data_IF_309181270162
#
_entry.id   IF_309181270162
#
_cell.length_a   1.000
_cell.length_b   1.000
_cell.length_c   1.000
_cell.angle_alpha   90.00
_cell.angle_beta   90.00
_cell.angle_gamma   90.00
#
_symmetry.space_group_name_H-M   'P 1'
#
loop_
_entity.id
_entity.type
_entity.pdbx_description
1 polymer ?
#
# COMPACT_ATOMS: atom_id res chain seq x y z
N UNK A 1 -10.32 -57.61 -13.97
CA UNK A 1 -9.35 -56.98 -13.67
C UNK A 1 -9.72 -55.19 -13.13
N UNK A 2 -9.92 -55.54 -11.61
CA UNK A 2 -9.89 -54.19 -11.52
C UNK A 2 -8.64 -53.89 -10.76
N UNK A 3 -8.75 -52.46 -11.62
CA UNK A 3 -7.11 -51.89 -11.32
C UNK A 3 -7.76 -50.69 -9.83
N UNK A 4 -6.86 -50.97 -9.21
CA UNK A 4 -7.03 -50.14 -7.88
C UNK A 4 -6.02 -48.82 -8.76
N UNK A 5 -6.59 -48.02 -8.61
CA UNK A 5 -6.24 -46.53 -8.90
C UNK A 5 -6.14 -45.81 -7.64
N UNK A 6 -4.51 -45.94 -7.06
CA UNK A 6 -4.15 -44.89 -5.81
C UNK A 6 -4.25 -43.71 -6.20
N UNK A 7 -5.35 -43.44 -5.69
CA UNK A 7 -5.57 -41.76 -5.78
C UNK A 7 -4.80 -40.83 -4.84
N UNK A 8 -3.66 -40.29 -5.18
CA UNK A 8 -2.46 -39.45 -4.12
C UNK A 8 -3.35 -38.34 -4.35
N UNK A 9 -4.18 -37.88 -3.02
CA UNK A 9 -4.15 -36.52 -2.71
C UNK A 9 -3.12 -35.34 -2.11
N UNK A 10 -3.07 -34.47 -3.33
CA UNK A 10 -1.90 -33.54 -3.06
C UNK A 10 -1.84 -33.02 -1.96
N UNK A 11 -0.26 -33.22 -1.03
CA UNK A 11 -1.04 -32.56 0.17
C UNK A 11 0.01 -31.25 -0.03
N UNK A 12 -1.42 -30.15 0.03
CA UNK A 12 -1.16 -28.59 -0.26
C UNK A 12 0.02 -28.21 1.39
N UNK A 13 1.07 -28.36 1.26
CA UNK A 13 2.20 -27.57 1.95
C UNK A 13 1.75 -26.08 2.10
N UNK A 14 0.76 -25.57 3.31
CA UNK A 14 0.97 -23.74 3.00
C UNK A 14 2.50 -23.89 3.73
N UNK A 15 3.09 -22.40 2.55
CA UNK A 15 3.51 -21.65 2.99
C UNK A 15 3.27 -20.89 4.02
N UNK A 16 3.83 -20.93 5.06
CA UNK A 16 3.79 -19.33 5.80
C UNK A 16 4.45 -18.58 5.44
N UNK A 17 3.85 -17.78 4.22
CA UNK A 17 4.25 -16.43 3.66
C UNK A 17 3.96 -15.47 4.96
N UNK A 18 5.42 -15.35 5.86
CA UNK A 18 5.89 -14.39 6.56
C UNK A 18 6.27 -13.60 5.39
N UNK A 19 4.48 -12.80 5.40
CA UNK A 19 4.14 -11.22 4.66
C UNK A 19 4.99 -10.65 5.35
N UNK A 20 6.73 -10.05 5.23
CA UNK A 20 7.98 -9.61 5.48
C UNK A 20 7.07 -8.12 5.13
N UNK A 21 5.69 -7.61 5.56
CA UNK A 21 5.53 -6.17 5.30
C UNK A 21 6.35 -5.45 5.98
N UNK A 22 7.60 -5.27 5.01
CA UNK A 22 8.04 -4.09 5.32
C UNK A 22 7.79 -3.29 6.33
N UNK A 23 7.65 -3.06 7.65
CA UNK A 23 7.72 -1.76 8.60
C UNK A 23 7.29 -0.27 7.75
N UNK A 24 6.25 -0.24 7.81
CA UNK A 24 5.87 0.77 6.56
C UNK A 24 6.59 1.91 7.15
N UNK A 25 7.85 2.49 6.93
CA UNK A 25 8.49 3.55 7.44
C UNK A 25 8.24 5.02 6.67
N UNK A 26 7.17 5.81 7.57
CA UNK A 26 6.59 7.00 6.46
C UNK A 26 7.66 7.95 6.35
N UNK A 27 8.04 7.85 5.19
CA UNK A 27 9.11 8.96 4.83
C UNK A 27 8.54 10.11 4.09
N UNK A 28 8.48 11.19 4.67
CA UNK A 28 7.81 12.51 3.96
C UNK A 28 8.71 13.20 2.48
N UNK A 29 8.17 13.28 1.47
CA UNK A 29 8.64 13.63 0.08
C UNK A 29 8.36 14.80 0.29
N UNK A 30 7.15 15.90 0.71
CA UNK A 30 6.87 17.11 0.73
C UNK A 30 6.22 17.36 1.88
N UNK A 31 6.23 18.69 2.76
CA UNK A 31 5.42 19.24 3.23
C UNK A 31 4.95 20.50 2.85
N UNK A 32 3.34 20.66 2.68
CA UNK A 32 3.24 22.10 2.77
C UNK A 32 2.04 23.02 4.03
N UNK A 33 2.70 24.18 3.92
CA UNK A 33 1.49 24.47 4.84
C UNK A 33 0.32 25.45 4.39
N UNK A 34 -0.61 25.54 4.52
CA UNK A 34 -2.18 26.55 4.25
C UNK A 34 -2.61 27.08 5.03
N UNK A 35 -2.56 28.16 5.65
CA UNK A 35 -2.97 28.60 6.81
C UNK A 35 -2.98 27.76 7.94
N UNK A 36 -4.04 27.31 8.94
CA UNK A 36 -3.94 26.10 9.61
C UNK A 36 -3.53 25.07 9.36
N UNK A 37 -3.40 24.31 8.17
CA UNK A 37 -3.75 23.31 7.34
C UNK A 37 -2.37 22.60 7.14
N UNK A 38 -1.37 21.87 7.83
CA UNK A 38 -0.27 20.52 7.09
C UNK A 38 -0.25 19.77 6.35
N UNK A 39 -0.16 19.77 5.23
CA UNK A 39 -0.29 18.60 4.50
C UNK A 39 1.35 18.28 3.91
N UNK A 40 1.41 16.79 4.47
CA UNK A 40 2.66 16.10 4.63
C UNK A 40 2.03 14.99 3.13
N UNK A 41 3.07 14.80 2.22
CA UNK A 41 3.05 13.72 1.11
C UNK A 41 4.15 12.88 1.46
N UNK A 42 3.73 11.69 1.30
CA UNK A 42 5.13 10.51 1.81
C UNK A 42 5.50 10.05 0.47
N UNK A 43 6.43 9.33 0.52
CA UNK A 43 7.04 8.87 -0.46
C UNK A 43 6.00 7.39 -0.83
N UNK A 44 6.27 6.91 -2.07
CA UNK A 44 5.28 6.21 -2.81
C UNK A 44 3.72 6.76 -2.83
N UNK A 45 3.64 7.81 -2.54
CA UNK A 45 2.20 8.80 -2.81
C UNK A 45 2.33 8.69 -4.79
N UNK A 46 1.25 8.63 -4.93
CA UNK A 46 1.36 8.84 -6.72
C UNK A 46 1.19 10.65 -6.89
N UNK A 47 1.96 10.88 -7.89
CA UNK A 47 2.31 12.11 -8.35
C UNK A 47 1.32 13.26 -8.83
N UNK A 48 0.39 12.27 -9.74
CA UNK A 48 -0.83 13.07 -10.16
C UNK A 48 -1.74 13.52 -8.92
N UNK A 49 -2.35 12.53 -8.27
CA UNK A 49 -3.12 12.75 -7.02
C UNK A 49 -2.56 13.54 -5.90
N UNK A 50 -1.48 13.54 -5.86
CA UNK A 50 -0.85 14.84 -4.33
C UNK A 50 -0.69 16.11 -4.96
N UNK A 51 -0.71 16.55 -6.45
CA UNK A 51 -0.48 17.44 -7.02
C UNK A 51 -2.20 18.18 -7.03
N UNK A 52 -3.33 16.94 -7.10
CA UNK A 52 -4.32 17.90 -7.33
C UNK A 52 -5.22 18.07 -6.06
N UNK A 53 -4.91 16.87 -4.59
CA UNK A 53 -4.89 17.28 -3.30
C UNK A 53 -3.96 18.62 -3.11
N UNK A 54 -2.94 18.84 -3.29
CA UNK A 54 -2.17 20.24 -2.46
C UNK A 54 -3.09 21.38 -3.51
N UNK A 55 -3.93 21.41 -4.98
CA UNK A 55 -4.03 22.36 -5.35
C UNK A 55 -5.39 22.82 -4.12
N UNK A 56 -6.34 21.50 -4.37
CA UNK A 56 -7.44 21.70 -3.31
C UNK A 56 -7.23 22.12 -2.14
N UNK A 57 -5.83 22.23 -0.90
CA UNK A 57 -5.69 22.48 -0.52
C UNK A 57 -5.39 23.93 0.02
N UNK A 58 -4.46 24.58 -1.25
CA UNK A 58 -3.94 25.49 -1.69
C UNK A 58 -5.37 26.62 -1.60
N UNK A 59 -6.79 26.27 -2.15
CA UNK A 59 -7.88 26.85 -2.67
C UNK A 59 -8.79 26.91 -1.46
N UNK A 60 -8.58 25.88 -0.59
CA UNK A 60 -9.80 25.84 0.36
C UNK A 60 -9.75 26.12 1.99
N UNK A 61 -7.88 26.00 1.93
CA UNK A 61 -7.60 26.59 3.41
C UNK A 61 -7.60 27.71 3.30
N UNK A 62 -8.57 28.33 3.96
CA UNK A 62 -8.83 29.90 4.64
C UNK A 62 -10.24 29.92 5.36
#
# INVERSE_FOLDING_TARGET
>A
MEGKHDIVAPIFKTKNSVVNKEEFIPRPAAKLQADNIELTIFKGANPSLATDIAKVVIRYAH
#
